data_IF_133030110848
#
_entry.id   IF_133030110848
#
_cell.length_a   1.000
_cell.length_b   1.000
_cell.length_c   1.000
_cell.angle_alpha   90.00
_cell.angle_beta   90.00
_cell.angle_gamma   90.00
#
_symmetry.space_group_name_H-M   'P 1'
#
loop_
_entity.id
_entity.type
_entity.pdbx_description
1 polymer ?
#
# COMPACT_ATOMS: atom_id res chain seq x y z
N UNK A 1 9.43 18.11 7.30
CA UNK A 1 9.15 17.25 6.67
C UNK A 1 10.32 16.33 5.62
N UNK A 2 10.87 15.50 5.65
CA UNK A 2 11.44 15.23 4.75
C UNK A 2 11.17 14.20 3.35
N UNK A 3 10.55 16.05 2.54
CA UNK A 3 9.86 15.78 1.46
C UNK A 3 10.98 15.70 0.56
N UNK A 4 11.08 14.46 -0.23
CA UNK A 4 11.75 14.74 -1.53
C UNK A 4 11.21 14.60 -2.80
N UNK A 5 12.11 15.19 -4.08
CA UNK A 5 11.86 14.64 -5.24
C UNK A 5 12.36 13.98 -5.88
N UNK A 6 12.27 12.67 -6.30
CA UNK A 6 12.90 11.52 -6.95
C UNK A 6 12.84 11.48 -8.68
N UNK A 7 13.77 11.81 -9.47
CA UNK A 7 13.71 11.42 -10.74
C UNK A 7 13.75 10.17 -11.56
N UNK A 8 12.42 9.91 -12.49
CA UNK A 8 13.03 8.38 -13.17
C UNK A 8 14.27 8.96 -13.94
N UNK A 9 14.50 7.87 -15.29
CA UNK A 9 15.60 8.26 -15.99
C UNK A 9 15.52 8.77 -16.85
N UNK A 10 14.26 9.73 -17.45
CA UNK A 10 14.18 10.90 -17.98
C UNK A 10 13.85 11.70 -17.63
N UNK A 11 14.23 12.03 -16.40
CA UNK A 11 14.45 13.16 -15.47
C UNK A 11 13.05 13.89 -15.16
N UNK A 12 11.98 13.22 -14.85
CA UNK A 12 10.56 13.82 -14.35
C UNK A 12 10.46 12.98 -13.34
N UNK A 13 10.25 14.20 -12.01
CA UNK A 13 10.59 13.82 -10.70
C UNK A 13 8.98 13.94 -9.83
N UNK A 14 9.57 12.81 -9.00
CA UNK A 14 8.23 12.14 -8.08
C UNK A 14 8.23 13.15 -6.58
N UNK A 15 7.06 13.41 -6.00
CA UNK A 15 7.17 14.49 -4.71
C UNK A 15 7.01 13.44 -4.22
N UNK A 16 7.42 12.98 -2.91
CA UNK A 16 7.34 11.52 -1.89
C UNK A 16 7.88 12.08 -0.59
N UNK A 17 7.58 11.65 0.43
CA UNK A 17 7.94 11.88 2.01
C UNK A 17 9.18 10.57 2.18
N UNK A 18 10.08 11.01 1.96
CA UNK A 18 11.08 9.77 3.14
C UNK A 18 11.18 9.58 4.29
N UNK A 19 10.56 8.43 4.22
CA UNK A 19 10.87 8.14 5.85
C UNK A 19 12.28 6.81 6.09
N UNK A 20 13.08 7.16 6.79
CA UNK A 20 13.96 6.29 6.63
C UNK A 20 14.53 4.84 5.42
N UNK A 21 14.20 5.94 4.15
CA UNK A 21 14.55 4.93 2.85
C UNK A 21 12.86 4.56 2.66
N UNK A 22 12.30 4.81 3.06
CA UNK A 22 10.84 4.47 2.80
C UNK A 22 9.87 5.46 1.97
N UNK A 23 9.77 5.74 1.12
CA UNK A 23 9.01 5.98 0.42
C UNK A 23 7.40 6.58 0.63
N UNK A 24 6.77 7.80 1.43
CA UNK A 24 5.22 7.69 1.32
C UNK A 24 4.33 8.58 0.45
N UNK A 25 3.20 8.70 0.00
CA UNK A 25 2.62 9.87 -0.35
C UNK A 25 2.58 11.18 0.76
N UNK A 26 2.75 12.55 0.08
CA UNK A 26 2.68 13.55 0.91
C UNK A 26 1.31 13.84 1.24
N UNK A 27 0.66 13.52 2.56
CA UNK A 27 -0.36 13.94 2.55
C UNK A 27 -0.43 15.64 3.43
N UNK A 28 -1.42 16.14 2.85
CA UNK A 28 -1.20 17.62 3.36
C UNK A 28 -2.46 17.48 3.96
N UNK A 29 -3.31 17.33 5.00
CA UNK A 29 -4.15 16.99 6.00
C UNK A 29 -4.14 18.12 6.96
N UNK A 30 -4.60 19.50 7.25
CA UNK A 30 -4.33 20.23 8.62
C UNK A 30 -4.22 19.32 9.80
N UNK A 31 -3.36 19.61 10.86
CA UNK A 31 -3.32 19.13 12.20
C UNK A 31 -2.77 17.73 11.71
N UNK A 32 -2.51 17.31 10.73
CA UNK A 32 -2.10 15.87 10.67
C UNK A 32 -0.42 15.96 10.29
N UNK A 33 0.56 15.38 11.42
CA UNK A 33 1.94 15.39 11.54
C UNK A 33 2.17 13.87 10.77
N UNK A 34 2.30 13.47 9.39
CA UNK A 34 2.59 12.32 8.97
C UNK A 34 3.78 11.77 8.97
N UNK A 35 4.67 12.05 9.68
CA UNK A 35 6.05 11.79 10.25
C UNK A 35 6.42 11.50 11.22
N UNK A 36 5.43 11.95 11.98
CA UNK A 36 5.24 11.39 13.72
C UNK A 36 4.26 10.30 14.07
N UNK A 37 3.32 10.32 12.76
CA UNK A 37 2.44 8.98 13.02
C UNK A 37 2.59 7.61 12.62
N UNK A 38 3.97 7.87 11.40
CA UNK A 38 4.81 7.16 10.59
C UNK A 38 6.28 6.42 11.85
N UNK A 39 6.52 7.26 12.15
CA UNK A 39 7.76 7.05 13.35
C UNK A 39 7.04 6.17 14.66
N UNK A 40 5.77 6.79 14.62
CA UNK A 40 5.54 6.19 15.74
C UNK A 40 4.68 4.48 16.13
N UNK A 41 4.79 4.03 14.80
CA UNK A 41 3.68 2.91 14.20
C UNK A 41 4.27 1.72 15.78
N UNK A 42 5.70 1.70 15.74
CA UNK A 42 5.97 0.89 17.15
C UNK A 42 4.74 0.55 17.90
N UNK A 43 4.26 1.73 18.23
CA UNK A 43 3.59 1.96 19.76
C UNK A 43 2.22 1.93 19.45
N UNK A 44 1.55 1.39 17.80
CA UNK A 44 0.08 1.21 17.40
C UNK A 44 -0.25 -0.05 18.57
N UNK A 45 -1.84 0.01 19.16
CA UNK A 45 -2.64 -0.71 19.83
C UNK A 45 -3.37 -1.07 19.06
N UNK A 46 -3.30 -2.70 18.60
CA UNK A 46 -4.46 -3.84 18.49
C UNK A 46 -5.12 -3.96 19.38
N UNK A 47 -6.52 -4.24 18.94
CA UNK A 47 -7.93 -5.29 19.78
C UNK A 47 -7.49 -6.58 19.29
N UNK A 48 -8.12 -7.27 19.72
CA UNK A 48 -7.87 -8.45 19.18
C UNK A 48 -9.20 -9.12 18.37
N UNK A 49 -9.87 -8.18 17.90
CA UNK A 49 -11.19 -7.99 17.10
C UNK A 49 -11.08 -7.32 15.83
N UNK A 50 -9.75 -6.65 15.61
CA UNK A 50 -9.21 -6.08 14.83
C UNK A 50 -9.21 -7.02 13.84
N UNK A 51 -9.62 -6.14 12.19
CA UNK A 51 -9.24 -6.60 10.58
C UNK A 51 -8.53 -5.86 10.35
N UNK A 52 -7.22 -6.14 9.96
CA UNK A 52 -6.41 -5.20 8.97
C UNK A 52 -6.21 -5.85 7.55
N UNK A 53 -6.54 -5.25 6.52
CA UNK A 53 -6.71 -4.74 5.16
C UNK A 53 -5.14 -4.85 4.51
N UNK A 54 -4.59 -5.74 4.08
CA UNK A 54 -2.83 -5.47 3.99
C UNK A 54 -2.87 -5.34 1.97
N UNK A 55 -2.33 -4.53 1.73
CA UNK A 55 -2.22 -4.44 0.23
C UNK A 55 -1.14 -3.99 -0.32
N UNK A 56 -0.21 -3.97 -1.84
CA UNK A 56 0.80 -3.26 -2.30
C UNK A 56 0.22 -2.03 -2.89
N UNK A 57 0.01 -1.22 -2.95
CA UNK A 57 -0.56 0.12 -3.57
C UNK A 57 -1.45 0.09 -4.61
N UNK A 58 -3.19 0.28 -5.21
CA UNK A 58 -3.53 0.09 -6.21
C UNK A 58 -3.48 -1.33 -6.25
N UNK A 59 -3.50 -2.15 -5.18
CA UNK A 59 -4.24 -3.95 -5.20
C UNK A 59 -5.52 -4.23 -5.69
N UNK A 60 -6.07 -3.09 -5.06
CA UNK A 60 -7.95 -3.41 -4.93
C UNK A 60 -8.12 -2.62 -3.44
N UNK A 61 -7.35 -2.41 -2.86
CA UNK A 61 -7.88 -1.85 -1.15
C UNK A 61 -9.12 -1.20 -1.05
N UNK A 62 -9.50 -0.59 -1.24
CA UNK A 62 -10.73 -0.11 -1.82
C UNK A 62 -11.73 -1.13 -1.58
N UNK A 63 -12.01 -1.37 -2.76
CA UNK A 63 -12.95 -3.09 -2.77
C UNK A 63 -13.11 -3.54 -2.01
N UNK A 64 -11.67 -4.49 -1.26
CA UNK A 64 -11.77 -5.38 -0.08
C UNK A 64 -12.15 -5.08 1.08
N UNK A 65 -11.69 -3.64 1.53
CA UNK A 65 -12.36 -2.48 2.54
C UNK A 65 -13.75 -2.55 2.62
N UNK A 66 -14.42 -2.26 1.46
CA UNK A 66 -15.38 -2.09 1.47
C UNK A 66 -16.25 -3.20 1.60
N UNK A 67 -16.13 -4.52 1.14
CA UNK A 67 -16.88 -6.13 1.61
C UNK A 67 -16.78 -6.13 2.43
N UNK A 68 -15.16 -5.90 3.55
CA UNK A 68 -15.18 -6.67 4.76
C UNK A 68 -16.16 -6.16 5.66
N UNK A 69 -16.05 -4.46 5.07
CA UNK A 69 -17.27 -3.55 6.24
C UNK A 69 -18.58 -4.04 5.83
N UNK A 70 -18.83 -4.56 4.76
CA UNK A 70 -20.22 -5.22 4.24
C UNK A 70 -20.51 -6.53 5.25
N UNK A 71 -19.40 -7.09 5.11
CA UNK A 71 -19.54 -8.90 6.03
C UNK A 71 -19.67 -8.64 7.64
N UNK A 72 -19.06 -7.63 8.17
CA UNK A 72 -18.38 -7.04 9.59
C UNK A 72 -20.20 -6.61 9.95
N UNK A 73 -20.84 -5.39 8.76
CA UNK A 73 -21.81 -4.85 9.49
C UNK A 73 -22.90 -5.69 9.09
N UNK A 74 -22.48 -7.13 8.44
CA UNK A 74 -23.91 -7.68 8.15
C UNK A 74 -25.58 -7.05 7.30
N UNK A 75 -24.62 -6.33 5.81
CA UNK A 75 -25.07 -4.93 5.14
C UNK A 75 -24.67 -4.53 3.96
N UNK A 76 -25.49 -5.18 2.52
CA UNK A 76 -25.03 -4.84 1.60
C UNK A 76 -24.91 -3.25 0.93
N UNK A 77 -24.66 -2.12 2.18
CA UNK A 77 -24.55 -1.57 1.59
C UNK A 77 -23.43 -0.56 1.47
N UNK A 78 -23.17 0.66 0.78
CA UNK A 78 -21.78 1.08 0.91
C UNK A 78 -21.57 1.91 1.90
N UNK A 79 -20.64 1.81 2.84
CA UNK A 79 -19.99 2.29 3.76
C UNK A 79 -19.67 4.03 3.73
N UNK A 80 -20.64 4.98 4.60
CA UNK A 80 -20.05 6.28 4.12
C UNK A 80 -19.10 6.86 4.84
N UNK A 81 -17.77 6.48 4.63
CA UNK A 81 -16.77 6.26 5.04
C UNK A 81 -15.57 6.62 4.47
N UNK A 82 -14.40 7.26 4.39
CA UNK A 82 -13.20 7.18 3.28
C UNK A 82 -12.28 6.10 3.97
N UNK A 83 -11.84 4.87 3.32
CA UNK A 83 -10.65 4.12 3.62
C UNK A 83 -9.45 4.49 4.25
N UNK A 84 -9.57 5.85 3.85
CA UNK A 84 -8.31 6.53 4.33
C UNK A 84 -7.95 7.06 5.43
N UNK A 85 -9.55 7.11 6.27
CA UNK A 85 -9.53 7.54 7.63
C UNK A 85 -9.02 6.00 8.44
N UNK A 86 -9.01 4.66 7.92
CA UNK A 86 -9.04 3.69 8.54
C UNK A 86 -7.19 3.40 8.19
N UNK A 87 -6.23 4.04 7.21
CA UNK A 87 -5.19 3.72 7.20
C UNK A 87 -4.25 4.08 8.32
N UNK A 88 -3.60 2.86 8.35
CA UNK A 88 -2.29 3.25 9.63
C UNK A 88 -1.62 4.03 9.23
N UNK A 89 -0.60 4.25 7.96
CA UNK A 89 0.26 5.57 7.94
C UNK A 89 -0.68 6.68 6.83
N UNK A 90 -1.53 6.57 7.28
CA UNK A 90 -2.89 7.62 6.43
C UNK A 90 -3.83 8.65 7.47
N UNK A 91 -3.88 8.42 8.46
CA UNK A 91 -4.96 8.75 9.59
C UNK A 91 -4.03 8.40 10.80
N UNK A 92 -4.46 9.68 12.03
CA UNK A 92 -3.93 9.65 13.22
C UNK A 92 -4.30 8.64 13.89
N UNK A 93 -3.10 8.07 14.88
CA UNK A 93 -3.76 7.28 15.71
C UNK A 93 -5.00 7.83 16.64
N UNK A 94 -4.65 8.31 16.76
CA UNK A 94 -5.91 8.93 17.95
C UNK A 94 -7.19 8.86 17.67
N UNK A 95 -7.61 9.06 15.81
CA UNK A 95 -8.86 8.62 15.68
C UNK A 95 -9.39 7.53 15.63
N UNK A 96 -8.03 6.64 15.05
CA UNK A 96 -7.98 5.03 14.68
C UNK A 96 -8.14 4.05 16.23
N UNK A 97 -7.92 4.71 17.12
CA UNK A 97 -8.43 4.72 18.66
C UNK A 97 -9.46 4.54 18.71
N UNK A 98 -10.04 5.65 18.63
CA UNK A 98 -11.50 6.08 19.30
C UNK A 98 -12.91 5.90 18.07
N UNK A 99 -12.28 4.87 17.18
CA UNK A 99 -13.25 3.85 16.27
C UNK A 99 -13.75 3.08 17.33
N UNK A 100 -15.01 2.51 17.39
CA UNK A 100 -15.53 0.83 17.93
C UNK A 100 -15.08 0.08 17.45
N UNK A 101 -14.91 -1.09 17.78
CA UNK A 101 -14.92 -2.50 17.40
C UNK A 101 -15.86 -3.12 16.60
N UNK A 102 -15.97 -4.09 16.29
CA UNK A 102 -14.58 -4.53 15.86
C UNK A 102 -14.21 -3.32 14.24
N UNK A 103 -12.61 -2.88 14.21
CA UNK A 103 -12.37 -1.91 13.61
C UNK A 103 -11.39 -2.75 12.35
N UNK A 104 -12.20 -2.09 11.32
CA UNK A 104 -11.44 -2.71 9.64
C UNK A 104 -10.35 -1.34 9.61
N UNK A 105 -9.73 -1.87 9.48
CA UNK A 105 -7.96 -1.34 9.40
C UNK A 105 -7.24 -1.70 7.92
N UNK A 106 -6.40 -0.66 7.51
CA UNK A 106 -5.69 -1.03 6.48
C UNK A 106 -4.17 -0.93 6.48
N UNK A 107 -3.57 -1.14 5.37
CA UNK A 107 -2.02 -0.48 5.06
C UNK A 107 -1.40 -1.06 3.88
N UNK A 108 -0.65 -0.22 3.51
CA UNK A 108 0.19 -0.72 2.35
C UNK A 108 1.89 -0.67 2.92
N UNK A 109 1.94 -0.91 4.25
CA UNK A 109 3.07 -0.88 4.83
C UNK A 109 4.19 -2.40 4.41
N UNK A 110 5.16 -2.55 4.58
CA UNK A 110 5.65 -3.56 4.53
C UNK A 110 5.13 -4.73 5.87
N UNK A 111 5.08 -5.77 5.40
CA UNK A 111 4.92 -6.68 6.81
C UNK A 111 5.61 -6.21 7.75
N UNK A 112 7.57 -6.65 8.05
CA UNK A 112 8.28 -6.52 8.65
C UNK A 112 7.78 -4.63 9.39
N UNK A 113 6.71 -3.29 9.02
CA UNK A 113 6.81 -2.54 9.44
C UNK A 113 5.30 -1.80 10.11
N UNK A 114 4.79 -3.45 10.10
CA UNK A 114 3.36 -3.65 10.77
C UNK A 114 3.48 -3.33 12.03
N UNK A 115 2.94 -3.03 12.94
CA UNK A 115 2.97 -3.02 14.48
C UNK A 115 2.63 -4.59 15.25
N UNK A 116 3.72 -4.79 15.31
CA UNK A 116 4.20 -6.55 16.28
C UNK A 116 2.68 -6.72 16.49
N UNK A 117 1.96 -5.75 17.86
CA UNK A 117 0.53 -6.29 18.21
C UNK A 117 -0.43 -6.91 17.54
N UNK A 118 -0.66 -6.46 16.08
CA UNK A 118 -1.53 -6.99 15.34
C UNK A 118 -1.33 -8.62 15.26
N UNK A 119 0.39 -8.82 15.56
CA UNK A 119 -0.05 -10.70 15.12
C UNK A 119 0.20 -10.99 16.49
N UNK A 120 0.53 -10.24 17.66
CA UNK A 120 0.66 -10.81 18.99
C UNK A 120 -0.95 -10.80 19.90
N UNK A 121 -1.82 -10.32 19.18
CA UNK A 121 -3.23 -10.50 19.39
C UNK A 121 -3.87 -11.23 18.76
N UNK A 122 -3.23 -11.63 17.79
CA UNK A 122 -3.74 -12.52 16.68
C UNK A 122 -5.32 -12.24 15.57
N UNK A 123 -4.70 -10.95 15.09
CA UNK A 123 -5.61 -9.99 14.67
C UNK A 123 -6.10 -10.82 12.99
N UNK A 124 -7.10 -10.72 12.77
CA UNK A 124 -7.48 -11.26 11.38
C UNK A 124 -6.51 -10.22 10.22
N UNK A 125 -5.79 -10.69 9.50
CA UNK A 125 -5.18 -10.05 8.38
C UNK A 125 -5.70 -10.55 6.86
N UNK A 126 -5.85 -9.57 6.22
CA UNK A 126 -6.10 -10.16 4.75
C UNK A 126 -5.15 -9.61 4.03
N UNK A 127 -4.54 -10.34 2.56
CA UNK A 127 -3.50 -10.07 2.07
C UNK A 127 -4.06 -10.25 0.43
N UNK A 128 -3.90 -8.75 -0.16
CA UNK A 128 -3.99 -8.80 -1.71
C UNK A 128 -3.34 -8.93 -2.33
N UNK A 129 -3.59 -10.08 -3.27
CA UNK A 129 -2.71 -9.93 -4.58
C UNK A 129 -3.05 -9.84 -5.64
N UNK A 130 -2.63 -8.86 -6.32
CA UNK A 130 -3.19 -8.42 -7.62
C UNK A 130 -1.72 -8.61 -8.96
N UNK A 131 -2.25 -8.48 -9.72
CA UNK A 131 -1.20 -8.80 -11.18
C UNK A 131 -0.23 -7.74 -11.23
N UNK A 132 1.17 -7.76 -10.96
CA UNK A 132 2.13 -6.46 -10.92
C UNK A 132 1.97 -5.64 -12.49
N UNK A 133 1.38 -6.62 -13.37
CA UNK A 133 1.40 -5.63 -14.61
C UNK A 133 0.34 -4.36 -14.55
N UNK A 134 -0.93 -5.06 -14.17
CA UNK A 134 -2.06 -4.21 -13.68
C UNK A 134 -1.82 -3.39 -12.61
N UNK A 135 -0.98 -3.76 -11.47
CA UNK A 135 -0.73 -2.79 -10.59
C UNK A 135 0.45 -1.73 -11.14
N UNK A 136 0.86 -1.99 -12.24
CA UNK A 136 1.62 -0.96 -12.59
C UNK A 136 1.09 0.36 -13.18
N UNK A 137 0.06 -0.15 -13.89
CA UNK A 137 -0.96 0.50 -15.24
C UNK A 137 -1.25 1.29 -13.94
N UNK A 138 -2.41 1.10 -13.49
CA UNK A 138 -3.14 1.29 -12.14
C UNK A 138 -2.19 2.76 -11.56
N UNK A 139 -1.15 2.15 -10.99
CA UNK A 139 0.01 2.90 -10.12
C UNK A 139 0.42 3.70 -11.16
N UNK A 140 0.83 4.25 -12.30
CA UNK A 140 1.13 5.13 -13.09
C UNK A 140 -0.24 6.35 -13.20
N UNK A 141 -1.47 5.97 -13.53
CA UNK A 141 -2.80 6.58 -13.85
C UNK A 141 -3.09 6.96 -12.44
N UNK A 142 -2.73 6.69 -11.15
CA UNK A 142 -2.87 7.45 -10.06
C UNK A 142 -1.69 8.49 -9.54
N UNK A 143 -0.81 8.02 -10.20
CA UNK A 143 0.53 8.87 -10.01
C UNK A 143 0.50 10.29 -11.07
N UNK A 144 -0.03 10.35 -12.08
CA UNK A 144 -0.25 11.19 -12.94
C UNK A 144 -1.59 12.20 -13.18
N UNK A 145 -2.65 11.73 -12.50
CA UNK A 145 -3.73 12.42 -11.90
C UNK A 145 -3.82 13.18 -10.47
N UNK A 146 -3.22 13.21 -10.04
CA UNK A 146 -3.03 13.55 -8.56
C UNK A 146 -1.95 14.07 -8.12
N UNK A 147 -2.10 15.66 -8.47
CA UNK A 147 -1.45 16.63 -7.97
C UNK A 147 -0.77 16.68 -6.99
N UNK A 148 -0.34 15.66 -5.82
CA UNK A 148 0.47 16.12 -4.48
C UNK A 148 1.69 14.82 -4.74
N UNK A 149 1.68 13.97 -6.04
CA UNK A 149 2.77 13.87 -6.61
C UNK A 149 3.64 14.74 -7.51
N UNK A 150 3.17 15.45 -7.95
CA UNK A 150 3.76 16.46 -9.06
C UNK A 150 4.70 15.61 -9.99
N UNK A 151 3.75 14.81 -10.89
CA UNK A 151 4.78 13.62 -11.54
C UNK A 151 3.98 13.70 -12.66
N UNK A 152 4.84 14.49 -13.57
CA UNK A 152 4.34 14.65 -15.23
C UNK A 152 4.66 13.26 -16.30
N UNK A 153 5.71 12.75 -15.97
CA UNK A 153 6.52 11.20 -16.39
C UNK A 153 5.45 10.57 -17.75
N UNK A 154 6.14 9.88 -18.23
CA UNK A 154 5.24 9.19 -19.56
C UNK A 154 4.80 7.61 -18.65
N UNK A 155 4.07 6.72 -19.04
CA UNK A 155 4.49 5.32 -19.38
C UNK A 155 5.53 4.36 -19.29
N UNK A 156 6.46 4.98 -20.60
CA UNK A 156 8.02 5.01 -20.97
C UNK A 156 8.74 5.09 -19.77
N UNK A 157 8.57 5.89 -19.44
CA UNK A 157 9.58 6.23 -18.27
C UNK A 157 9.15 5.38 -16.67
N UNK A 158 7.97 5.81 -16.59
CA UNK A 158 7.44 5.21 -15.25
C UNK A 158 7.73 3.55 -15.45
N UNK A 159 7.45 2.99 -16.59
CA UNK A 159 7.62 1.48 -15.98
C UNK A 159 8.93 1.22 -15.44
N UNK A 160 9.74 1.39 -15.69
CA UNK A 160 11.49 0.91 -15.60
C UNK A 160 11.37 1.30 -13.72
N UNK A 161 10.77 2.73 -13.52
CA UNK A 161 10.65 3.09 -12.31
C UNK A 161 10.28 2.24 -11.60
N UNK A 162 8.87 1.71 -12.02
CA UNK A 162 7.82 0.60 -10.60
C UNK A 162 9.03 -0.81 -10.75
N UNK A 163 9.57 -1.43 -11.56
CA UNK A 163 10.33 -2.32 -11.99
C UNK A 163 11.66 -2.26 -10.92
N UNK A 164 12.14 -1.05 -10.79
CA UNK A 164 13.35 -0.95 -9.93
C UNK A 164 12.94 -0.86 -8.23
N UNK A 165 12.04 -0.51 -8.08
CA UNK A 165 11.30 -0.11 -6.90
C UNK A 165 11.44 1.46 -6.51
N UNK A 166 11.66 2.12 -6.91
CA UNK A 166 11.69 3.48 -7.14
C UNK A 166 10.26 4.16 -6.78
N UNK A 167 9.64 3.42 -6.58
CA UNK A 167 7.86 3.72 -6.19
C UNK A 167 7.75 4.33 -4.45
N UNK A 168 6.51 4.61 -4.52
CA UNK A 168 6.08 4.06 -2.78
C UNK A 168 6.43 2.43 -2.16
N UNK A 169 6.59 3.19 -1.02
CA UNK A 169 6.49 1.77 -0.05
C UNK A 169 7.38 0.74 -0.63
N UNK A 170 8.61 0.66 -1.99
CA UNK A 170 9.11 -0.61 -2.06
C UNK A 170 9.08 -1.08 -3.30
N UNK A 171 9.52 -2.18 -3.72
CA UNK A 171 9.37 -3.18 -4.59
C UNK A 171 8.07 -4.01 -4.55
N UNK A 172 7.22 -4.15 -5.73
CA UNK A 172 5.76 -4.85 -5.49
C UNK A 172 6.40 -6.33 -5.07
N UNK A 173 7.38 -7.33 -5.63
CA UNK A 173 7.60 -8.22 -5.00
C UNK A 173 8.84 -8.45 -3.78
N UNK A 174 9.42 -7.37 -3.23
CA UNK A 174 9.90 -7.55 -2.30
C UNK A 174 8.95 -7.39 -0.95
N UNK A 175 7.43 -6.55 -0.84
CA UNK A 175 6.93 -6.24 -0.67
C UNK A 175 6.02 -7.14 0.41
N UNK A 176 5.58 -8.33 -0.45
CA UNK A 176 5.67 -9.53 0.11
C UNK A 176 6.82 -10.68 0.77
N UNK A 177 6.28 -11.10 1.80
CA UNK A 177 6.93 -12.49 2.31
C UNK A 177 7.63 -13.72 1.40
N UNK A 178 8.37 -14.46 1.58
CA UNK A 178 9.12 -15.45 1.01
C UNK A 178 7.49 -16.49 0.73
N UNK A 179 7.19 -16.58 2.17
CA UNK A 179 6.10 -17.68 1.60
C UNK A 179 4.67 -17.31 0.92
N UNK A 180 4.73 -15.80 0.87
CA UNK A 180 3.12 -14.99 0.12
C UNK A 180 4.04 -14.55 -1.27
N UNK A 181 5.14 -14.47 -1.94
CA UNK A 181 5.81 -14.53 -3.20
C UNK A 181 5.39 -16.49 -3.75
N UNK A 182 5.64 -17.48 -2.69
CA UNK A 182 5.53 -18.42 -3.69
C UNK A 182 4.41 -18.87 -3.98
N UNK A 183 3.43 -18.57 -3.00
CA UNK A 183 1.87 -18.56 -3.24
C UNK A 183 1.30 -17.74 -4.40
N UNK A 184 1.41 -16.26 -4.23
CA UNK A 184 1.43 -15.64 -5.64
C UNK A 184 2.00 -16.42 -6.81
N UNK A 185 2.72 -16.85 -7.00
CA UNK A 185 3.86 -17.48 -7.95
C UNK A 185 3.30 -18.68 -8.74
N UNK A 186 2.58 -19.44 -7.48
CA UNK A 186 1.61 -20.60 -8.19
C UNK A 186 0.50 -20.42 -8.60
N UNK A 187 -0.03 -19.64 -8.14
CA UNK A 187 -1.29 -18.40 -8.46
C UNK A 187 -1.29 -17.99 -9.96
N UNK A 188 -0.29 -17.09 -10.37
CA UNK A 188 0.10 -16.23 -11.42
C UNK A 188 0.32 -17.24 -12.41
N UNK A 189 1.46 -18.21 -12.27
CA UNK A 189 1.90 -19.44 -13.30
C UNK A 189 0.81 -20.12 -13.59
N UNK A 190 -0.24 -20.50 -13.26
CA UNK A 190 -1.79 -21.07 -12.99
C UNK A 190 -2.74 -19.66 -14.31
N UNK A 191 -3.00 -18.92 -13.67
CA UNK A 191 -3.70 -17.85 -14.35
C UNK A 191 -2.84 -16.97 -15.61
N UNK A 192 -1.95 -17.20 -15.77
CA UNK A 192 -1.14 -16.82 -16.91
C UNK A 192 -0.37 -17.57 -17.75
N UNK A 193 -0.71 -18.81 -17.74
CA UNK A 193 -0.29 -19.87 -18.45
C UNK A 193 -0.11 -19.23 -20.11
N UNK A 194 -1.22 -18.70 -20.46
CA UNK A 194 -1.28 -18.29 -21.81
C UNK A 194 -1.09 -16.73 -22.28
N UNK A 195 -0.02 -16.30 -21.12
CA UNK A 195 0.32 -14.77 -21.65
C UNK A 195 1.76 -15.04 -21.86
N UNK A 196 2.09 -14.41 -22.98
CA UNK A 196 3.56 -14.10 -23.46
C UNK A 196 4.10 -13.12 -22.87
N UNK A 197 3.75 -12.20 -21.96
CA UNK A 197 4.01 -10.82 -21.59
C UNK A 197 5.10 -11.25 -20.40
N UNK A 198 5.82 -11.32 -20.14
CA UNK A 198 6.43 -11.30 -18.78
C UNK A 198 7.50 -9.95 -18.40
N UNK A 199 7.59 -9.85 -16.77
CA UNK A 199 7.84 -8.77 -15.94
C UNK A 199 8.86 -9.16 -15.16
N UNK A 200 10.30 -8.23 -15.57
CA UNK A 200 11.57 -8.31 -15.54
C UNK A 200 11.98 -7.60 -14.29
N UNK A 201 11.96 -7.91 -13.35
CA UNK A 201 12.45 -6.99 -11.96
C UNK A 201 14.26 -6.09 -11.85
N UNK A 202 14.13 -5.31 -11.46
CA UNK A 202 15.63 -4.74 -11.63
C UNK A 202 16.08 -5.48 -11.09
N UNK A 203 15.88 -6.16 -9.82
CA UNK A 203 16.98 -7.02 -9.09
C UNK A 203 17.23 -8.35 -10.18
N UNK A 204 16.34 -8.69 -10.76
CA UNK A 204 16.50 -10.43 -11.74
C UNK A 204 17.84 -10.45 -12.85
N UNK A 205 18.17 -8.99 -12.73
CA UNK A 205 19.33 -8.78 -13.36
C UNK A 205 20.53 -8.95 -12.59
N UNK A 206 21.52 -9.62 -12.56
CA UNK A 206 22.06 -10.18 -12.01
C UNK A 206 23.24 -11.07 -12.99
#
# INVERSE_FOLDING_TARGET
MPVVRISDDAGDTMTLLDINGRFFPVLRTPGYDQETEIRGMESWKARCNDVLVCAYPKSGTHWVWEIVNMLINKKATRIPSMKESAMLEGSSRNIMQSMSSPRILNTHLLFCDIPRDFVEKKCKIIYILRNPKDVAVSFYNHHVRLLDYEYSGTWRSYLPRFLSGRGQVGDWRNWFTVAQNEMFTAVYEQKMADSDITLEYGHDKV
#
